data_IF_609882485194
#
_entry.id   IF_609882485194
#
_cell.length_a   1.000
_cell.length_b   1.000
_cell.length_c   1.000
_cell.angle_alpha   90.00
_cell.angle_beta   90.00
_cell.angle_gamma   90.00
#
_symmetry.space_group_name_H-M   'P 1'
#
loop_
_entity.id
_entity.type
_entity.pdbx_description
1 polymer ?
#
# COMPACT_ATOMS: atom_id res chain seq x y z
N UNK A 1 -0.99 -19.14 -25.57
CA UNK A 1 0.42 -20.01 -26.44
C UNK A 1 2.00 -18.76 -25.71
N UNK A 2 1.70 -17.84 -25.70
CA UNK A 2 2.95 -16.62 -25.47
C UNK A 2 3.45 -17.10 -23.85
N UNK A 3 2.71 -17.63 -22.75
CA UNK A 3 2.94 -18.10 -21.68
C UNK A 3 3.89 -19.74 -21.55
N UNK A 4 3.48 -20.38 -22.31
CA UNK A 4 4.02 -21.57 -23.10
C UNK A 4 5.61 -21.44 -23.44
N UNK A 5 5.69 -20.17 -24.29
CA UNK A 5 6.86 -20.11 -24.78
C UNK A 5 7.73 -19.25 -23.77
N UNK A 6 7.29 -18.29 -23.25
CA UNK A 6 7.62 -17.71 -21.51
C UNK A 6 8.30 -18.56 -20.84
N UNK A 7 7.65 -19.84 -19.92
CA UNK A 7 8.13 -21.09 -19.30
C UNK A 7 9.58 -21.55 -20.19
N UNK A 8 9.51 -21.92 -21.16
CA UNK A 8 10.31 -22.42 -22.24
C UNK A 8 11.73 -21.93 -22.39
N UNK A 9 11.71 -20.05 -22.22
CA UNK A 9 12.84 -19.84 -22.63
C UNK A 9 14.04 -20.23 -21.11
N UNK A 10 13.30 -20.60 -20.22
CA UNK A 10 14.06 -20.96 -18.69
C UNK A 10 15.00 -19.89 -18.45
N UNK A 11 14.37 -18.14 -18.33
CA UNK A 11 14.53 -17.35 -17.45
C UNK A 11 13.53 -17.31 -16.65
N UNK A 12 13.83 -16.64 -15.25
CA UNK A 12 12.80 -16.13 -14.53
C UNK A 12 12.09 -14.75 -15.30
N UNK A 13 11.41 -15.20 -16.08
CA UNK A 13 9.92 -14.25 -17.01
C UNK A 13 8.80 -14.12 -16.58
N UNK A 14 8.34 -12.87 -15.49
CA UNK A 14 7.00 -12.73 -15.07
C UNK A 14 6.33 -12.21 -16.04
N UNK A 15 5.06 -12.64 -16.67
CA UNK A 15 4.00 -12.13 -17.21
C UNK A 15 2.77 -11.70 -16.49
N UNK A 16 2.73 -10.26 -16.04
CA UNK A 16 1.52 -9.63 -15.62
C UNK A 16 0.39 -8.85 -16.46
N UNK A 17 -0.28 -9.08 -16.08
CA UNK A 17 -1.69 -8.05 -17.26
C UNK A 17 -2.14 -7.08 -16.18
N UNK A 18 -1.86 -5.61 -17.32
CA UNK A 18 -2.34 -4.88 -16.85
C UNK A 18 -4.04 -4.42 -17.19
N UNK A 19 -4.72 -5.11 -16.54
CA UNK A 19 -6.14 -4.95 -16.77
C UNK A 19 -7.16 -4.25 -16.06
N UNK A 20 -7.93 -3.46 -17.20
CA UNK A 20 -8.90 -1.98 -16.56
C UNK A 20 -10.60 -2.75 -16.57
N UNK A 21 -10.44 -3.80 -15.71
CA UNK A 21 -11.44 -4.93 -16.05
C UNK A 21 -11.99 -5.45 -14.50
N UNK A 22 -13.23 -5.46 -13.86
CA UNK A 22 -13.32 -5.92 -12.48
C UNK A 22 -12.32 -7.26 -12.41
N UNK A 23 -12.66 -7.94 -10.86
CA UNK A 23 -11.59 -8.86 -10.50
C UNK A 23 -12.48 -10.39 -10.51
N UNK A 24 -13.54 -10.18 -11.21
CA UNK A 24 -13.65 -11.64 -11.47
C UNK A 24 -13.39 -11.78 -13.09
N UNK A 25 -13.60 -11.02 -13.72
CA UNK A 25 -12.91 -11.10 -15.33
C UNK A 25 -11.54 -11.33 -15.27
N UNK A 26 -10.83 -10.33 -14.77
CA UNK A 26 -9.24 -10.79 -14.14
C UNK A 26 -8.52 -12.06 -13.69
N UNK A 27 -9.62 -12.34 -12.99
CA UNK A 27 -8.90 -13.53 -12.85
C UNK A 27 -9.10 -14.83 -13.69
N UNK A 28 -10.13 -15.10 -14.40
CA UNK A 28 -10.30 -15.34 -15.80
C UNK A 28 -9.10 -16.11 -16.30
N UNK A 29 -8.24 -14.87 -16.69
CA UNK A 29 -6.72 -14.45 -17.22
C UNK A 29 -5.81 -15.30 -15.96
N UNK A 30 -6.30 -15.41 -14.64
CA UNK A 30 -5.38 -16.15 -13.60
C UNK A 30 -5.78 -17.87 -13.61
N UNK A 31 -6.60 -18.36 -13.59
CA UNK A 31 -7.12 -19.87 -13.46
C UNK A 31 -6.64 -20.20 -14.34
N UNK A 32 -6.78 -19.88 -15.61
CA UNK A 32 -5.58 -20.93 -16.57
C UNK A 32 -4.56 -20.94 -16.63
N UNK A 33 -4.01 -20.21 -15.71
CA UNK A 33 -2.56 -20.18 -15.83
C UNK A 33 -1.91 -19.43 -17.14
N UNK A 34 -3.17 -18.68 -17.94
CA UNK A 34 -2.07 -17.95 -19.06
C UNK A 34 -1.12 -16.77 -18.81
N UNK A 35 -1.60 -16.35 -17.57
CA UNK A 35 -0.52 -15.23 -16.62
C UNK A 35 0.11 -15.80 -15.19
N UNK A 36 0.77 -14.92 -14.69
CA UNK A 36 1.42 -15.06 -13.26
C UNK A 36 0.74 -14.26 -12.54
N UNK A 37 0.44 -13.41 -12.85
CA UNK A 37 -0.38 -12.01 -11.95
C UNK A 37 -0.86 -10.91 -12.86
N UNK A 38 -1.88 -10.00 -12.20
CA UNK A 38 -2.40 -8.94 -12.94
C UNK A 38 -2.23 -8.31 -11.71
N UNK A 39 -2.45 -6.98 -12.45
CA UNK A 39 -3.15 -5.66 -11.40
C UNK A 39 -3.94 -5.73 -10.88
N UNK A 40 -4.38 -5.53 -9.56
CA UNK A 40 -5.93 -5.14 -9.04
C UNK A 40 -5.94 -3.74 -8.54
N UNK A 41 -6.36 -3.22 -9.47
CA UNK A 41 -6.65 -1.28 -9.53
C UNK A 41 -8.32 -1.50 -8.75
N UNK A 42 -9.06 -2.61 -8.61
CA UNK A 42 -9.99 -2.17 -7.86
C UNK A 42 -10.09 -2.35 -6.82
N UNK A 43 -9.09 -2.93 -6.04
CA UNK A 43 -8.53 -2.85 -4.65
C UNK A 43 -7.97 -1.70 -4.20
N UNK A 44 -7.01 -1.22 -5.21
CA UNK A 44 -6.67 0.28 -5.05
C UNK A 44 -8.09 1.21 -5.11
N UNK A 45 -8.70 1.26 -5.50
CA UNK A 45 -10.11 2.10 -5.59
C UNK A 45 -10.64 1.98 -4.09
N UNK A 46 -10.85 0.94 -3.61
CA UNK A 46 -11.51 0.45 -2.45
C UNK A 46 -10.81 0.92 -1.23
N UNK A 47 -9.40 0.75 -1.35
CA UNK A 47 -8.53 1.51 -0.37
C UNK A 47 -8.65 3.04 -0.03
N UNK A 48 -8.59 3.79 -1.07
CA UNK A 48 -8.88 4.98 -1.69
C UNK A 48 -10.22 5.55 -1.07
N UNK A 49 -10.93 4.85 -1.42
CA UNK A 49 -12.51 4.64 -0.85
C UNK A 49 -12.90 4.67 0.47
N UNK A 50 -12.07 4.09 1.24
CA UNK A 50 -12.22 3.23 2.47
C UNK A 50 -11.33 4.91 3.23
N UNK A 51 -10.29 5.37 2.94
CA UNK A 51 -9.51 6.39 3.43
C UNK A 51 -10.66 7.57 3.55
N UNK A 52 -11.14 8.00 2.25
CA UNK A 52 -11.83 9.08 2.34
C UNK A 52 -13.41 8.70 2.71
N UNK A 53 -14.15 7.69 3.06
CA UNK A 53 -15.25 7.57 3.91
C UNK A 53 -14.45 7.25 5.95
N UNK A 54 -13.67 7.07 5.79
CA UNK A 54 -13.64 6.42 6.90
C UNK A 54 -14.05 4.98 7.41
N UNK A 55 -14.60 4.57 6.48
CA UNK A 55 -15.49 3.67 6.65
C UNK A 55 -14.53 1.86 6.21
N UNK A 56 -14.66 0.64 6.83
CA UNK A 56 -14.04 -0.33 5.93
C UNK A 56 -14.60 -1.32 5.59
N UNK A 57 -16.47 -1.13 5.32
CA UNK A 57 -17.01 -2.17 4.69
C UNK A 57 -16.66 -2.56 3.20
N UNK A 58 -16.86 -2.03 2.60
CA UNK A 58 -16.22 -1.80 0.86
C UNK A 58 -15.22 -2.40 0.61
N UNK A 59 -14.46 -2.00 1.82
CA UNK A 59 -13.15 -2.43 1.42
C UNK A 59 -12.97 -3.90 1.81
N UNK A 60 -13.87 -4.44 2.98
CA UNK A 60 -13.98 -5.89 3.65
C UNK A 60 -15.03 -6.59 2.27
N UNK A 61 -15.38 -6.21 1.78
CA UNK A 61 -16.32 -6.81 0.71
C UNK A 61 -15.41 -7.08 -0.14
N UNK A 62 -14.58 -5.99 -1.05
CA UNK A 62 -13.61 -6.01 -1.92
C UNK A 62 -12.61 -7.48 -1.40
N UNK A 63 -11.59 -7.15 -0.88
CA UNK A 63 -10.84 -8.15 0.07
C UNK A 63 -11.51 -9.64 -0.26
N UNK A 64 -12.35 -9.85 0.54
CA UNK A 64 -13.25 -11.07 0.89
C UNK A 64 -13.32 -12.12 -0.88
N UNK A 65 -13.56 -10.75 -2.37
CA UNK A 65 -13.32 -11.51 -3.41
C UNK A 65 -11.84 -11.62 -4.01
N UNK A 66 -10.98 -10.70 -3.66
CA UNK A 66 -9.82 -10.98 -3.93
C UNK A 66 -8.68 -12.15 -3.44
N UNK A 67 -9.04 -12.67 -2.31
CA UNK A 67 -8.73 -13.45 -1.67
C UNK A 67 -7.90 -14.63 -2.88
N UNK A 68 -9.05 -15.15 -3.84
CA UNK A 68 -8.55 -16.08 -4.50
C UNK A 68 -8.11 -15.82 -6.03
N UNK A 69 -6.83 -15.37 -5.91
CA UNK A 69 -5.44 -15.12 -6.77
C UNK A 69 -5.86 -17.13 -6.96
N UNK A 70 -5.86 -17.43 -8.08
CA UNK A 70 -5.49 -19.05 -8.69
C UNK A 70 -4.23 -19.44 -7.81
N UNK A 71 -3.97 -20.98 -7.66
CA UNK A 71 -2.84 -21.42 -6.85
C UNK A 71 -1.48 -20.74 -7.95
N UNK A 72 -0.83 -20.71 -7.57
CA UNK A 72 0.73 -20.32 -7.89
C UNK A 72 0.61 -18.79 -8.93
N UNK A 73 -0.21 -18.09 -8.89
CA UNK A 73 -1.09 -16.81 -9.48
C UNK A 73 -0.82 -15.82 -8.15
N UNK A 74 -0.21 -14.27 -8.54
CA UNK A 74 -0.04 -13.42 -7.73
C UNK A 74 -0.57 -11.98 -7.86
N UNK A 75 -1.90 -11.29 -6.79
CA UNK A 75 -2.03 -9.84 -7.41
C UNK A 75 -0.89 -8.91 -7.64
N UNK A 76 -0.70 -8.17 -8.18
CA UNK A 76 0.13 -6.94 -8.31
C UNK A 76 -0.36 -5.92 -7.63
N UNK A 77 0.01 -5.03 -6.65
CA UNK A 77 -1.23 -3.88 -5.67
C UNK A 77 0.08 -2.52 -6.01
N UNK A 78 -1.17 -1.57 -7.17
CA UNK A 78 -0.06 -0.41 -6.53
C UNK A 78 -0.90 0.51 -5.85
N UNK A 79 -0.54 1.35 -4.94
CA UNK A 79 -1.58 2.54 -4.95
C UNK A 79 -1.41 3.78 -6.06
N UNK A 80 -0.63 3.72 -6.49
CA UNK A 80 -0.17 4.84 -7.45
C UNK A 80 0.65 4.31 -8.90
N UNK A 81 0.51 4.26 -10.39
CA UNK A 81 1.23 4.37 -11.00
C UNK A 81 1.40 5.36 -12.35
N UNK A 82 1.97 4.94 -13.54
CA UNK A 82 2.19 6.39 -14.27
C UNK A 82 1.31 7.04 -14.98
N UNK A 83 -0.16 6.25 -14.79
CA UNK A 83 -1.54 6.95 -15.17
C UNK A 83 -2.27 7.30 -14.58
N UNK A 84 -3.68 7.91 -14.69
CA UNK A 84 -4.64 8.30 -13.57
C UNK A 84 -4.80 7.30 -12.61
N UNK A 85 -5.08 7.77 -11.33
CA UNK A 85 -6.05 6.56 -10.01
C UNK A 85 -7.56 6.30 -11.05
N UNK A 86 -7.45 5.11 -11.67
CA UNK A 86 -8.49 4.64 -13.00
C UNK A 86 -9.70 4.36 -11.63
N UNK A 87 -10.53 4.76 -12.35
CA UNK A 87 -11.81 4.57 -11.45
C UNK A 87 -12.96 4.60 -12.40
N UNK A 88 -12.78 3.98 -13.77
CA UNK A 88 -13.63 3.65 -14.53
C UNK A 88 -15.08 4.28 -14.82
N UNK A 89 -15.64 3.87 -15.66
CA UNK A 89 -16.97 4.70 -16.07
C UNK A 89 -18.04 3.64 -15.27
N UNK A 90 -17.64 2.90 -14.24
CA UNK A 90 -18.54 2.01 -13.58
C UNK A 90 -18.52 0.93 -13.83
N UNK A 91 -17.33 0.26 -14.27
CA UNK A 91 -17.12 -1.17 -14.69
C UNK A 91 -16.01 -1.93 -13.97
N UNK A 92 -15.36 -0.60 -13.47
CA UNK A 92 -13.82 -1.36 -12.34
C UNK A 92 -15.04 -1.19 -11.00
N UNK A 93 -15.30 -0.07 -10.82
CA UNK A 93 -16.00 -0.52 -9.65
C UNK A 93 -17.31 0.19 -9.40
N UNK A 94 -18.41 0.06 -8.74
CA UNK A 94 -19.68 0.37 -8.34
C UNK A 94 -19.27 2.14 -8.49
N UNK A 95 -20.48 2.80 -9.19
CA UNK A 95 -20.17 4.15 -8.72
C UNK A 95 -20.63 4.66 -7.80
N UNK A 96 -20.90 4.26 -6.14
CA UNK A 96 -20.74 4.89 -5.68
C UNK A 96 -19.66 4.88 -4.48
N UNK A 97 -18.30 4.07 -5.29
CA UNK A 97 -17.03 4.00 -4.63
C UNK A 97 -16.50 5.11 -5.31
N UNK A 98 -16.87 5.55 -6.85
CA UNK A 98 -16.31 6.85 -7.31
C UNK A 98 -16.91 8.18 -6.68
N UNK A 99 -18.34 8.05 -6.33
CA UNK A 99 -18.58 9.58 -5.81
C UNK A 99 -18.10 9.32 -4.20
N UNK A 100 -17.98 8.10 -3.72
CA UNK A 100 -16.73 8.55 -2.30
C UNK A 100 -15.42 9.05 -2.16
N UNK A 101 -15.07 8.67 -3.56
CA UNK A 101 -13.43 9.02 -3.77
C UNK A 101 -13.39 10.55 -4.03
N UNK A 102 -14.38 10.68 -4.81
CA UNK A 102 -14.72 12.10 -5.34
C UNK A 102 -15.18 13.17 -4.45
N UNK A 103 -15.94 12.51 -3.43
CA UNK A 103 -16.46 13.59 -2.19
C UNK A 103 -15.97 13.87 -1.00
N UNK A 104 -14.78 12.32 -1.21
CA UNK A 104 -13.79 12.60 0.17
C UNK A 104 -12.25 13.01 -0.35
N UNK A 105 -11.81 12.95 -1.28
CA UNK A 105 -10.34 12.89 -1.53
C UNK A 105 -10.13 14.36 -2.35
N UNK A 106 -9.90 15.39 -2.10
CA UNK A 106 -9.53 16.69 -2.92
C UNK A 106 -8.90 16.70 -3.59
N UNK A 107 -9.07 15.79 -4.89
CA UNK A 107 -8.54 15.93 -5.80
C UNK A 107 -8.37 16.95 -6.50
N UNK A 108 -9.50 17.79 -6.33
CA UNK A 108 -9.82 19.20 -7.56
C UNK A 108 -9.94 19.24 -8.66
N UNK A 109 -10.85 19.65 -9.21
CA UNK A 109 -11.08 20.35 -10.43
C UNK A 109 -10.25 20.20 -11.97
N UNK A 110 -9.57 20.16 -11.56
CA UNK A 110 -8.20 20.42 -12.60
C UNK A 110 -7.56 19.03 -12.73
N UNK A 111 -7.82 18.10 -12.05
CA UNK A 111 -7.10 16.60 -11.84
C UNK A 111 -7.55 15.92 -12.17
N UNK A 112 -9.01 15.87 -12.89
CA UNK A 112 -9.83 14.65 -13.43
C UNK A 112 -9.53 14.16 -14.88
N UNK A 113 -9.10 13.40 -15.17
CA UNK A 113 -8.65 12.99 -16.50
C UNK A 113 -8.67 11.58 -16.95
N UNK A 114 -9.14 11.89 -18.55
CA UNK A 114 -10.56 10.53 -18.25
C UNK A 114 -11.29 10.13 -17.53
N UNK A 115 -11.52 9.01 -16.56
CA UNK A 115 -12.09 8.05 -15.95
C UNK A 115 -11.46 8.01 -14.42
N UNK A 116 -10.25 9.03 -14.63
CA UNK A 116 -9.81 9.11 -12.80
C UNK A 116 -9.01 10.39 -12.38
N UNK A 117 -8.53 10.12 -11.36
CA UNK A 117 -7.45 11.19 -10.90
C UNK A 117 -6.11 11.04 -11.64
N UNK A 118 -5.89 12.36 -11.91
CA UNK A 118 -4.19 12.81 -12.50
C UNK A 118 -3.35 13.06 -11.20
N UNK A 119 -3.15 12.78 -10.07
CA UNK A 119 -2.51 13.23 -8.94
C UNK A 119 -1.21 11.56 -8.64
N UNK A 120 -0.20 12.31 -8.19
CA UNK A 120 0.64 11.47 -7.22
C UNK A 120 0.29 11.13 -5.95
N UNK A 121 0.36 10.30 -5.17
CA UNK A 121 0.01 9.56 -4.27
C UNK A 121 0.29 10.81 -2.47
N UNK A 122 1.04 11.04 -2.43
CA UNK A 122 0.97 12.51 -1.68
C UNK A 122 0.27 13.62 -1.80
N UNK A 123 0.15 14.23 -3.16
CA UNK A 123 -0.78 15.92 -2.85
C UNK A 123 -2.20 15.38 -3.42
N UNK A 124 -2.24 13.99 -3.63
CA UNK A 124 -3.80 13.09 -3.88
C UNK A 124 -4.35 13.15 -1.83
N UNK A 125 -3.63 12.50 -0.72
CA UNK A 125 -4.09 12.73 0.18
C UNK A 125 -3.52 14.31 0.94
N UNK A 126 -3.38 15.52 0.50
CA UNK A 126 -3.24 16.90 0.39
C UNK A 126 -1.82 16.69 1.57
N UNK A 127 -1.26 15.56 1.65
CA UNK A 127 0.00 15.71 2.14
C UNK A 127 0.53 15.08 3.66
N UNK A 128 -1.19 14.83 3.79
CA UNK A 128 -0.92 13.76 5.34
C UNK A 128 -0.63 12.52 5.27
N UNK A 129 1.03 12.86 6.04
CA UNK A 129 1.75 11.68 6.05
C UNK A 129 1.14 10.24 7.17
N UNK A 130 0.08 11.09 7.41
CA UNK A 130 -0.37 9.56 8.77
C UNK A 130 -1.06 8.87 7.71
N UNK A 131 -1.85 9.41 6.70
CA UNK A 131 -3.04 9.01 5.47
C UNK A 131 -1.80 8.24 4.67
N UNK A 132 -0.74 9.01 4.13
CA UNK A 132 0.07 8.17 3.20
C UNK A 132 1.24 6.72 4.23
N UNK A 133 1.27 7.30 5.46
CA UNK A 133 1.78 5.81 5.60
C UNK A 133 0.87 5.11 5.90
N UNK A 134 -0.65 5.03 6.30
CA UNK A 134 -1.24 4.03 6.39
C UNK A 134 -1.84 3.47 4.93
N UNK A 135 -1.57 4.04 4.20
CA UNK A 135 -1.78 3.19 2.71
C UNK A 135 -0.78 2.54 2.32
N UNK A 136 0.68 2.72 2.52
CA UNK A 136 1.20 2.24 2.41
C UNK A 136 1.54 0.94 3.19
N UNK A 137 1.36 1.44 4.44
CA UNK A 137 1.51 -0.03 5.48
C UNK A 137 0.47 -1.25 5.18
N UNK A 138 -1.17 -0.80 4.52
CA UNK A 138 -1.79 -1.71 3.80
C UNK A 138 -1.45 -2.23 2.50
N UNK A 139 -0.89 -1.74 1.58
CA UNK A 139 -0.31 -2.11 0.32
C UNK A 139 1.05 -2.93 1.21
N UNK A 140 1.72 -3.09 1.90
CA UNK A 140 3.06 -3.95 2.13
C UNK A 140 2.29 -4.96 3.40
N UNK A 141 1.46 -4.82 3.77
CA UNK A 141 0.56 -6.31 4.64
C UNK A 141 -0.48 -7.36 3.58
N UNK A 142 -1.20 -6.44 2.84
CA UNK A 142 -2.37 -7.46 2.35
C UNK A 142 -1.52 -8.46 1.30
N UNK A 143 -1.86 -9.32 1.19
CA UNK A 143 -1.96 -10.46 0.08
C UNK A 143 -1.10 -10.00 -1.28
N UNK A 144 -0.25 -10.47 -1.55
CA UNK A 144 0.04 -9.81 -3.38
C UNK A 144 1.15 -9.45 -3.65
N UNK A 145 2.34 -8.45 -4.80
CA UNK A 145 2.86 -8.01 -4.94
C UNK A 145 2.93 -6.85 -4.59
N UNK A 146 3.72 -5.95 -3.42
CA UNK A 146 3.66 -4.38 -3.41
C UNK A 146 4.04 -3.78 -4.47
N UNK A 147 3.19 -2.74 -5.02
CA UNK A 147 3.96 -2.17 -6.69
C UNK A 147 4.13 -0.75 -6.01
N UNK A 148 5.28 -0.39 -5.65
CA UNK A 148 5.39 1.30 -5.52
C UNK A 148 5.89 2.01 -6.52
N UNK A 149 4.74 3.25 -6.81
CA UNK A 149 5.50 3.94 -7.96
C UNK A 149 6.98 4.73 -7.64
N UNK A 150 7.91 5.12 -8.59
CA UNK A 150 8.47 5.90 -8.54
C UNK A 150 8.68 7.32 -7.41
N UNK A 151 9.01 8.04 -6.66
CA UNK A 151 9.07 8.92 -5.94
C UNK A 151 7.59 8.85 -4.75
N UNK A 152 6.99 8.35 -4.62
CA UNK A 152 5.63 7.88 -3.89
C UNK A 152 6.26 7.46 -2.08
N UNK A 153 7.76 7.20 -2.06
CA UNK A 153 8.05 6.28 -1.54
C UNK A 153 8.92 8.15 -0.81
N UNK A 154 9.46 9.01 -1.41
CA UNK A 154 9.34 9.75 -1.10
C UNK A 154 8.45 11.15 -0.72
N UNK A 155 7.21 10.48 -1.26
CA UNK A 155 6.03 11.62 -1.04
C UNK A 155 6.14 12.74 -2.06
N UNK A 156 7.09 12.75 -3.82
CA UNK A 156 7.16 13.58 -4.46
C UNK A 156 5.44 14.06 -4.68
N UNK A 157 5.32 15.34 -4.93
CA UNK A 157 4.66 15.91 -5.41
C UNK A 157 3.79 15.69 -7.19
N UNK A 158 3.15 16.49 -7.80
CA UNK A 158 2.88 16.81 -9.05
C UNK A 158 3.36 18.23 -9.81
N UNK A 159 3.31 17.88 -11.02
CA UNK A 159 3.69 19.63 -11.83
C UNK A 159 2.34 19.44 -12.30
N UNK A 160 1.25 20.97 -11.79
CA UNK A 160 0.45 21.19 -12.35
C UNK A 160 -0.15 21.90 -13.65
N UNK A 161 0.92 22.13 -14.04
CA UNK A 161 1.05 22.78 -15.37
C UNK A 161 0.99 22.00 -16.76
N UNK A 162 1.79 20.32 -16.54
CA UNK A 162 2.12 19.65 -17.37
C UNK A 162 0.68 19.51 -17.85
N UNK A 163 0.32 19.07 -19.14
CA UNK A 163 -0.79 18.25 -19.85
C UNK A 163 -0.63 16.27 -19.69
N UNK A 164 -1.85 16.30 -19.96
CA UNK A 164 -2.38 14.68 -20.04
C UNK A 164 -1.88 14.15 -18.55
N UNK A 165 -1.17 12.90 -18.58
CA UNK A 165 -0.23 12.12 -17.26
C UNK A 165 1.09 12.55 -16.92
N UNK A 166 1.65 13.90 -18.06
CA UNK A 166 2.76 14.16 -17.14
C UNK A 166 2.78 14.79 -15.85
N UNK A 167 1.89 15.66 -15.27
CA UNK A 167 2.47 15.71 -14.30
C UNK A 167 2.81 15.13 -13.51
N UNK A 168 2.24 13.49 -13.47
CA UNK A 168 2.65 12.72 -12.78
C UNK A 168 4.16 11.55 -13.02
N UNK A 169 4.78 12.24 -13.92
CA UNK A 169 5.84 11.21 -14.66
C UNK A 169 6.98 12.75 -14.69
N UNK A 170 7.24 13.38 -13.82
CA UNK A 170 7.81 14.40 -13.43
C UNK A 170 9.73 13.40 -12.75
N UNK A 171 11.07 14.02 -13.71
CA UNK A 171 11.95 12.97 -13.61
C UNK A 171 11.85 13.22 -11.72
N UNK A 172 12.63 11.46 -11.34
CA UNK A 172 12.84 11.57 -9.72
C UNK A 172 13.66 12.13 -9.36
N UNK A 173 13.60 13.06 -8.19
CA UNK A 173 14.21 13.48 -7.35
C UNK A 173 15.46 13.27 -6.35
N UNK A 174 16.59 13.13 -6.80
CA UNK A 174 17.75 12.60 -6.16
C UNK A 174 18.46 13.46 -5.02
N UNK A 175 19.01 14.76 -5.43
CA UNK A 175 19.50 15.57 -4.69
C UNK A 175 18.74 17.00 -4.48
N UNK A 176 19.31 17.50 -4.21
CA UNK A 176 18.90 19.28 -3.90
C UNK A 176 19.74 19.80 -4.87
N UNK A 177 20.76 19.35 -5.44
CA UNK A 177 20.76 19.95 -6.84
C UNK A 177 20.09 20.34 -7.88
N UNK A 178 20.78 20.80 -9.20
CA UNK A 178 19.82 21.29 -10.08
C UNK A 178 19.14 20.28 -10.75
N UNK A 179 17.98 20.43 -11.46
CA UNK A 179 17.24 19.51 -11.98
C UNK A 179 17.01 18.67 -11.15
N UNK A 180 16.85 18.54 -9.67
CA UNK A 180 16.99 17.06 -8.66
C UNK A 180 18.03 15.94 -9.12
N UNK A 181 19.34 16.56 -9.30
CA UNK A 181 20.05 15.91 -9.68
C UNK A 181 19.95 14.51 -10.93
N UNK A 182 19.15 14.95 -11.05
CA UNK A 182 18.15 13.85 -12.50
C UNK A 182 18.91 13.84 -14.17
N UNK A 183 19.51 15.48 -14.15
CA UNK A 183 20.31 15.68 -15.33
C UNK A 183 21.06 17.29 -15.21
N UNK A 184 22.12 16.83 -16.04
CA UNK A 184 23.19 18.20 -15.88
C UNK A 184 22.41 19.11 -16.89
N UNK A 185 21.58 18.96 -18.03
CA UNK A 185 21.15 19.60 -19.10
C UNK A 185 20.39 21.12 -18.48
N UNK A 186 20.19 22.50 -19.44
CA UNK A 186 19.94 23.41 -18.86
C UNK A 186 18.28 23.05 -19.04
N UNK A 187 17.45 23.83 -18.33
CA UNK A 187 16.22 23.63 -17.47
C UNK A 187 15.56 23.54 -19.28
N UNK A 188 15.91 24.98 -19.82
CA UNK A 188 14.62 24.10 -21.61
C UNK A 188 14.72 22.92 -22.55
N UNK A 189 15.74 22.42 -22.26
CA UNK A 189 16.06 20.97 -22.65
C UNK A 189 15.57 19.69 -22.20
N UNK A 190 14.87 20.12 -21.15
CA UNK A 190 14.14 18.66 -20.23
C UNK A 190 13.51 18.91 -20.66
N UNK A 191 12.81 17.76 -21.10
CA UNK A 191 11.42 16.32 -21.36
C UNK A 191 10.41 17.06 -20.76
N UNK A 192 10.64 16.89 -19.50
CA UNK A 192 9.94 17.14 -18.21
C UNK A 192 10.24 18.00 -16.87
N UNK A 193 10.01 19.03 -16.28
CA UNK A 193 10.62 19.70 -15.38
C UNK A 193 11.07 18.83 -14.20
N UNK A 194 11.91 19.26 -13.13
CA UNK A 194 12.02 19.07 -11.52
C UNK A 194 10.83 19.70 -11.27
N UNK A 195 10.38 19.11 -10.12
CA UNK A 195 8.91 20.11 -9.24
C UNK A 195 9.89 20.66 -8.00
N UNK A 196 9.07 22.21 -8.27
CA UNK A 196 9.22 22.97 -7.52
C UNK A 196 8.05 23.93 -7.37
N UNK A 197 7.48 23.05 -6.84
CA UNK A 197 5.61 23.43 -6.66
C UNK A 197 5.87 23.57 -4.97
N UNK A 198 5.50 24.30 -4.07
CA UNK A 198 5.31 24.60 -2.94
C UNK A 198 5.04 23.28 -1.99
N UNK A 199 5.46 22.47 -0.94
CA UNK A 199 5.60 21.38 -0.19
C UNK A 199 6.06 20.46 -0.73
N UNK A 200 6.28 20.49 -2.47
CA UNK A 200 6.83 19.52 -3.18
C UNK A 200 8.15 19.91 -3.66
N UNK A 201 8.94 20.82 -3.36
CA UNK A 201 10.36 21.35 -4.02
C UNK A 201 11.17 20.03 -3.77
N UNK A 202 12.05 19.60 -5.23
CA UNK A 202 12.91 18.86 -5.38
C UNK A 202 14.43 19.03 -3.92
N UNK A 203 14.03 20.66 -3.72
CA UNK A 203 15.42 20.91 -2.84
C UNK A 203 15.00 20.62 -1.52
N UNK A 204 13.86 20.02 -1.26
CA UNK A 204 13.40 19.29 -0.04
C UNK A 204 13.07 18.47 -0.23
N UNK A 205 12.31 17.43 -0.85
CA UNK A 205 11.99 16.45 -1.25
C UNK A 205 13.00 15.40 -2.43
N UNK A 206 13.70 14.95 -1.70
CA UNK A 206 14.81 14.25 -2.66
C UNK A 206 15.00 12.64 -1.40
N UNK A 207 16.29 11.85 -2.34
CA UNK A 207 16.88 11.23 -1.66
C UNK A 207 17.70 11.21 -0.94
N UNK A 208 18.59 12.01 -1.12
CA UNK A 208 19.76 12.65 -0.62
C UNK A 208 19.13 13.03 0.97
N UNK A 209 18.68 14.40 1.07
CA UNK A 209 17.94 14.49 2.23
C UNK A 209 17.29 13.57 3.24
N UNK A 210 16.23 13.01 2.47
CA UNK A 210 15.89 11.94 3.43
C UNK A 210 16.61 10.68 3.71
N UNK A 211 17.42 9.89 2.60
CA UNK A 211 18.54 9.52 3.52
C UNK A 211 18.61 9.59 5.17
N UNK A 212 19.24 10.69 5.31
CA UNK A 212 19.65 11.76 6.38
C UNK A 212 19.08 11.71 7.53
N UNK A 213 17.33 11.82 7.06
CA UNK A 213 16.35 12.32 8.44
C UNK A 213 15.86 10.84 8.52
N UNK A 214 15.77 10.49 10.29
CA UNK A 214 15.97 8.81 10.05
C UNK A 214 14.22 9.18 10.28
N UNK A 215 13.32 9.90 10.39
CA UNK A 215 12.18 9.97 10.88
C UNK A 215 11.37 10.04 9.64
N UNK A 216 12.28 9.90 8.04
CA UNK A 216 12.00 10.29 6.69
C UNK A 216 10.48 9.48 6.11
N UNK A 217 10.32 9.57 5.20
CA UNK A 217 9.17 8.53 4.37
C UNK A 217 9.91 7.47 3.77
N UNK A 218 11.23 8.25 3.69
CA UNK A 218 11.94 7.12 2.87
C UNK A 218 12.36 6.05 3.29
N UNK A 219 12.94 6.48 4.87
CA UNK A 219 13.54 5.53 5.87
C UNK A 219 12.12 4.78 6.45
N UNK A 220 11.47 5.38 6.73
CA UNK A 220 10.55 4.83 7.17
C UNK A 220 9.33 3.57 6.03
N UNK A 221 9.98 3.80 4.74
CA UNK A 221 9.59 2.81 3.74
C UNK A 221 10.58 1.33 3.54
N UNK A 222 11.18 2.13 3.74
CA UNK A 222 12.63 0.89 4.13
C UNK A 222 12.26 -0.40 5.61
N UNK A 223 12.20 0.21 6.44
CA UNK A 223 11.60 0.13 7.45
C UNK A 223 11.04 -1.07 7.48
N UNK A 224 9.63 -0.52 6.83
CA UNK A 224 8.80 -1.76 6.35
C UNK A 224 8.74 -2.56 5.58
N UNK A 225 9.03 -2.10 4.31
CA UNK A 225 9.58 -3.10 3.29
C UNK A 225 10.77 -3.78 4.25
N UNK A 226 11.72 -3.70 5.57
CA UNK A 226 12.23 -4.89 5.89
C UNK A 226 11.56 -5.63 6.32
N UNK A 227 10.76 -5.41 7.47
CA UNK A 227 10.03 -6.19 7.86
C UNK A 227 9.01 -7.05 7.46
N UNK A 228 8.56 -6.60 6.45
CA UNK A 228 7.90 -7.56 5.60
C UNK A 228 8.75 -8.36 4.81
N UNK A 229 10.07 -8.02 4.36
CA UNK A 229 10.98 -9.06 4.34
C UNK A 229 11.14 -10.44 4.91
N UNK A 230 11.42 -9.70 6.87
CA UNK A 230 11.99 -10.80 7.65
C UNK A 230 10.70 -11.80 7.86
N UNK A 231 9.51 -11.43 7.66
CA UNK A 231 8.12 -11.97 8.18
C UNK A 231 7.53 -12.72 7.16
N UNK A 232 8.02 -14.06 6.73
CA UNK A 232 7.10 -15.00 5.68
C UNK A 232 5.92 -15.10 5.87
N UNK A 233 5.11 -14.39 7.06
CA UNK A 233 4.12 -14.70 7.07
C UNK A 233 3.49 -13.64 6.22
N UNK A 234 3.81 -12.27 6.53
CA UNK A 234 3.37 -10.93 5.27
C UNK A 234 3.69 -10.77 3.73
N UNK A 235 4.62 -12.28 3.39
CA UNK A 235 4.69 -12.47 1.91
C UNK A 235 3.98 -13.30 1.49
N UNK A 236 3.89 -14.41 1.95
CA UNK A 236 3.39 -15.91 1.93
C UNK A 236 2.06 -16.51 2.47
N UNK A 237 1.84 -16.05 3.85
CA UNK A 237 0.65 -16.47 4.43
C UNK A 237 -0.34 -16.54 4.45
N UNK A 238 -1.22 -17.24 4.59
CA UNK A 238 -2.94 -17.24 4.91
C UNK A 238 -3.16 -15.80 5.27
N UNK A 239 -4.25 -15.66 4.38
CA UNK A 239 -5.07 -14.01 4.74
C UNK A 239 -6.53 -14.38 5.40
N UNK A 240 -6.69 -13.72 6.65
CA UNK A 240 -8.23 -14.03 7.37
C UNK A 240 -7.99 -12.42 7.90
N UNK A 241 -9.55 -12.41 6.93
CA UNK A 241 -10.25 -11.13 7.81
C UNK A 241 -10.77 -11.64 9.08
N UNK A 242 -10.85 -10.60 9.92
CA UNK A 242 -11.59 -10.34 11.19
C UNK A 242 -12.32 -9.77 11.51
N UNK A 243 -13.28 -9.46 12.41
CA UNK A 243 -14.49 -8.74 12.75
C UNK A 243 -14.08 -7.53 13.62
N UNK A 244 -13.69 -6.62 13.69
CA UNK A 244 -13.26 -5.42 14.27
C UNK A 244 -14.68 -4.98 15.21
N UNK A 245 -15.72 -4.90 14.83
CA UNK A 245 -16.84 -4.41 15.89
C UNK A 245 -16.75 -2.93 15.61
N UNK A 246 -15.68 -2.32 15.25
CA UNK A 246 -15.64 -1.01 14.17
C UNK A 246 -15.82 -0.59 12.95
N UNK A 247 -16.07 0.57 12.42
CA UNK A 247 -16.63 0.68 11.02
C UNK A 247 -15.31 1.21 10.56
N UNK A 248 -14.63 1.99 11.05
CA UNK A 248 -13.79 2.39 10.74
C UNK A 248 -11.98 1.62 10.53
N UNK A 249 -12.42 -0.03 11.44
CA UNK A 249 -11.09 -0.13 11.59
C UNK A 249 -11.48 -1.25 10.93
N UNK A 250 -9.77 -1.97 9.93
CA UNK A 250 -9.88 -2.85 9.45
C UNK A 250 -9.07 -3.99 10.46
N UNK A 251 -9.14 -4.90 10.08
CA UNK A 251 -8.50 -5.84 11.29
C UNK A 251 -8.39 -7.19 10.35
N UNK A 252 -6.89 -8.08 9.94
CA UNK A 252 -6.56 -8.84 9.96
C UNK A 252 -5.55 -9.69 10.15
N UNK A 253 -5.45 -11.34 9.73
CA UNK A 253 -4.00 -12.16 10.03
C UNK A 253 -3.51 -12.43 8.92
N UNK A 254 -2.07 -12.54 8.79
CA UNK A 254 -1.69 -13.12 7.68
C UNK A 254 -0.26 -14.23 8.49
N UNK A 255 -0.50 -15.71 8.31
CA UNK A 255 -0.34 -16.70 8.78
C UNK A 255 0.68 -17.74 7.86
N UNK A 256 1.31 -18.02 8.43
CA UNK A 256 2.24 -19.47 8.02
C UNK A 256 2.80 -19.94 8.72
N UNK A 257 2.64 -21.17 8.81
CA UNK A 257 3.30 -22.27 9.91
C UNK A 257 2.68 -22.18 11.24
N UNK A 258 3.64 -21.73 12.02
CA UNK A 258 3.49 -21.33 13.52
C UNK A 258 3.62 -19.09 13.43
N UNK A 259 3.83 -18.55 12.41
CA UNK A 259 3.98 -17.52 12.42
C UNK A 259 2.35 -16.37 12.14
N UNK A 260 1.85 -15.88 13.07
CA UNK A 260 0.90 -15.03 12.73
C UNK A 260 1.42 -13.55 13.45
N UNK A 261 1.30 -13.16 11.89
CA UNK A 261 0.84 -11.55 12.15
C UNK A 261 -0.52 -10.95 11.74
N UNK A 262 -0.34 -10.40 12.86
CA UNK A 262 -2.13 -9.53 13.31
C UNK A 262 -2.04 -8.29 12.97
N UNK A 263 -2.54 -7.71 11.75
CA UNK A 263 -2.81 -6.45 11.34
C UNK A 263 -4.17 -5.31 11.59
N UNK A 264 -3.70 -4.66 12.32
CA UNK A 264 -5.05 -3.50 12.58
C UNK A 264 -4.59 -2.13 11.94
N UNK A 265 -5.65 -1.67 11.22
CA UNK A 265 -5.86 -0.40 10.78
C UNK A 265 -6.79 0.46 10.43
N UNK A 266 -6.56 1.45 11.30
CA UNK A 266 -7.81 2.75 11.35
C UNK A 266 -8.18 3.76 9.98
N UNK A 267 -9.20 3.57 9.33
CA UNK A 267 -9.05 4.54 7.86
C UNK A 267 -9.42 5.69 8.24
N UNK A 268 -9.95 5.95 9.76
CA UNK A 268 -10.46 7.21 10.09
C UNK A 268 -8.93 8.54 10.27
N UNK A 269 -10.04 9.91 10.10
CA UNK A 269 -9.01 10.63 10.60
C UNK A 269 -9.70 10.89 11.84
N UNK A 270 -10.36 10.25 12.72
CA UNK A 270 -10.60 10.20 14.27
C UNK A 270 -9.62 9.44 14.81
N UNK A 271 -9.64 9.32 16.01
CA UNK A 271 -8.74 7.84 16.88
C UNK A 271 -9.71 7.07 17.31
N UNK A 272 -9.83 5.85 17.39
CA UNK A 272 -10.56 4.74 17.24
C UNK A 272 -9.96 3.82 18.36
N UNK A 273 -11.02 3.48 19.47
CA UNK A 273 -10.58 2.37 20.46
C UNK A 273 -11.67 1.27 20.27
N UNK A 274 -11.09 0.21 20.19
CA UNK A 274 -11.83 -1.00 20.25
C UNK A 274 -11.14 -2.23 20.63
N UNK A 275 -12.23 -3.23 21.00
CA UNK A 275 -12.17 -4.61 21.73
C UNK A 275 -12.13 -6.28 20.60
N UNK A 276 -10.89 -6.25 20.43
CA UNK A 276 -10.93 -7.72 19.40
C UNK A 276 -11.33 -8.73 20.29
N UNK A 277 -12.10 -9.79 19.61
CA UNK A 277 -12.00 -11.69 19.68
C UNK A 277 -11.01 -12.29 19.47
N UNK A 278 -9.82 -12.42 20.32
CA UNK A 278 -8.51 -13.26 19.89
C UNK A 278 -8.69 -14.48 20.50
N UNK A 279 -9.91 -14.89 20.88
CA UNK A 279 -10.00 -16.45 21.72
C UNK A 279 -8.97 -17.54 20.65
N UNK A 280 -9.06 -17.32 19.51
CA UNK A 280 -8.10 -18.54 19.08
C UNK A 280 -6.13 -18.49 19.18
N UNK A 281 -6.08 -17.45 19.91
CA UNK A 281 -4.84 -17.21 20.54
C UNK A 281 -4.69 -16.75 21.54
N UNK A 282 -5.48 -17.37 22.51
CA UNK A 282 -5.46 -16.93 24.02
C UNK A 282 -4.52 -17.48 24.58
N UNK A 283 -3.82 -16.49 25.58
CA UNK A 283 -2.88 -16.58 26.31
C UNK A 283 -1.16 -16.07 25.33
N UNK A 284 -1.34 -15.82 23.95
CA UNK A 284 -0.03 -15.86 23.07
C UNK A 284 0.14 -14.53 23.65
N UNK A 285 1.69 -14.30 23.35
CA UNK A 285 2.18 -13.02 23.24
C UNK A 285 2.33 -11.93 22.10
N UNK A 286 1.72 -10.69 22.35
CA UNK A 286 1.48 -9.90 21.08
C UNK A 286 2.61 -9.22 21.04
N UNK A 287 3.67 -9.19 19.90
CA UNK A 287 4.82 -8.06 19.74
C UNK A 287 4.25 -6.93 18.79
N UNK A 288 4.55 -5.90 18.95
CA UNK A 288 4.41 -5.33 18.41
C UNK A 288 5.54 -4.82 17.16
N UNK A 289 5.91 -4.86 15.77
CA UNK A 289 7.10 -5.38 14.68
C UNK A 289 7.80 -4.08 14.23
N UNK A 290 7.14 -2.85 14.59
CA UNK A 290 8.01 -1.61 14.02
C UNK A 290 8.61 -1.16 15.07
N UNK A 291 8.43 -1.20 16.67
CA UNK A 291 8.84 -0.22 17.79
C UNK A 291 9.13 -1.72 18.88
N UNK A 292 9.20 -2.63 18.65
CA UNK A 292 9.39 -3.93 19.31
C UNK A 292 8.31 -3.80 21.16
N UNK A 293 7.51 -3.11 20.67
CA UNK A 293 6.20 -3.15 22.16
C UNK A 293 5.90 -4.28 22.60
N UNK A 294 5.82 -4.48 23.81
CA UNK A 294 4.75 -5.40 23.86
C UNK A 294 3.45 -5.40 24.78
N UNK A 295 2.67 -6.10 24.46
CA UNK A 295 1.50 -5.77 24.44
C UNK A 295 0.48 -7.11 25.28
N UNK A 296 0.07 -6.61 26.44
CA UNK A 296 -0.58 -7.74 27.00
C UNK A 296 -1.35 -8.91 26.00
N UNK A 297 -0.81 -10.32 26.96
CA UNK A 297 -1.23 -11.27 25.86
C UNK A 297 -2.76 -11.50 25.08
N UNK A 298 -2.85 -12.08 24.43
CA UNK A 298 -3.99 -11.64 23.35
C UNK A 298 -5.01 -12.77 24.68
N UNK A 299 -6.24 -12.31 23.93
CA UNK A 299 -7.25 -13.08 24.81
C UNK A 299 -9.23 -12.38 24.24
N UNK A 300 -10.03 -12.98 24.27
CA UNK A 300 -11.23 -12.73 24.01
C UNK A 300 -12.05 -11.32 23.75
N UNK A 301 -10.96 -10.41 24.80
CA UNK A 301 -11.75 -8.80 25.23
C UNK A 301 -10.50 -8.05 24.87
N UNK A 302 -9.41 -7.96 23.67
CA UNK A 302 -8.57 -7.63 23.66
C UNK A 302 -8.30 -6.27 23.38
N UNK A 303 -8.16 -5.55 24.33
CA UNK A 303 -8.42 -3.89 23.88
C UNK A 303 -7.44 -2.98 23.24
N UNK A 304 -7.43 -2.25 22.11
CA UNK A 304 -6.39 -1.63 21.36
C UNK A 304 -7.05 -0.08 21.45
N UNK A 305 -6.00 0.84 21.02
CA UNK A 305 -6.10 1.83 20.87
C UNK A 305 -5.22 2.29 19.43
N UNK A 306 -6.00 2.59 18.21
CA UNK A 306 -5.91 3.58 17.14
C UNK A 306 -5.34 4.64 16.84
N UNK A 307 -4.98 5.65 16.35
CA UNK A 307 -4.71 7.08 16.42
C UNK A 307 -5.24 7.15 15.24
N UNK A 308 -5.53 8.62 15.08
CA UNK A 308 -6.26 9.06 13.54
C UNK A 308 -5.01 8.54 12.43
N UNK A 309 -5.79 7.62 11.54
CA UNK A 309 -4.64 7.09 10.58
C UNK A 309 -3.56 6.37 11.03
N UNK A 310 -4.09 5.98 12.21
CA UNK A 310 -2.58 4.57 12.88
C UNK A 310 -2.92 3.02 11.85
N UNK A 311 -1.83 2.18 12.75
CA UNK A 311 -1.92 1.40 12.12
C UNK A 311 -1.05 0.51 12.80
N UNK A 312 -1.17 -0.73 13.28
CA UNK A 312 -0.18 -1.64 14.28
C UNK A 312 -0.04 -3.15 13.17
N UNK A 313 1.53 -3.48 13.38
CA UNK A 313 1.42 -5.17 12.83
C UNK A 313 2.07 -5.91 14.51
N UNK A 314 1.42 -6.59 14.40
CA UNK A 314 1.77 -7.63 16.01
C UNK A 314 2.54 -9.19 15.46
N UNK A 315 3.10 -9.57 16.17
CA UNK A 315 3.51 -10.74 15.97
C UNK A 315 3.19 -11.64 16.92
N UNK A 316 2.22 -12.49 16.95
CA UNK A 316 0.95 -13.10 17.70
C UNK A 316 1.97 -14.84 17.85
N UNK A 317 2.51 -14.92 18.91
CA UNK A 317 3.88 -16.37 19.19
C UNK A 317 2.83 -16.99 20.19
N UNK A 318 3.85 -17.76 20.59
CA UNK A 318 3.83 -18.71 22.11
C UNK A 318 5.31 -17.96 22.50
N UNK A 319 4.84 -18.25 23.85
CA UNK A 319 6.70 -17.47 24.78
C UNK A 319 7.77 -18.90 23.86
N UNK A 320 8.59 -17.97 23.24
CA UNK A 320 9.90 -19.09 22.86
C UNK A 320 9.93 -19.92 22.09
N UNK A 321 9.19 -19.77 21.03
CA UNK A 321 8.80 -20.50 19.40
C UNK A 321 9.20 -19.36 18.32
N UNK A 322 9.79 -18.03 18.78
CA UNK A 322 10.01 -17.71 17.55
C UNK A 322 11.65 -16.53 17.73
N UNK A 323 12.04 -17.10 18.44
CA UNK A 323 13.53 -16.05 19.03
C UNK A 323 14.21 -15.45 17.59
N UNK A 324 14.20 -16.28 16.23
CA UNK A 324 14.55 -15.76 15.20
C UNK A 324 14.17 -14.49 14.55
N UNK A 325 12.81 -14.66 14.73
CA UNK A 325 12.12 -13.50 14.50
C UNK A 325 12.13 -12.14 15.43
N UNK A 326 12.45 -12.54 16.57
CA UNK A 326 12.29 -11.63 17.44
C UNK A 326 14.19 -10.54 17.33
N UNK A 327 14.68 -11.71 16.82
CA UNK A 327 16.28 -11.33 17.00
C UNK A 327 16.36 -10.52 15.82
N UNK A 328 15.47 -10.66 14.84
CA UNK A 328 15.17 -10.13 13.31
C UNK A 328 14.90 -8.24 13.49
N UNK A 329 13.57 -8.79 14.31
CA UNK A 329 12.91 -7.17 14.30
C UNK A 329 13.80 -6.71 15.15
N UNK A 330 14.80 -6.91 16.28
CA UNK A 330 15.36 -5.99 17.10
C UNK A 330 16.42 -5.36 15.99
N UNK A 331 17.15 -5.86 15.49
CA UNK A 331 18.03 -5.36 14.26
C UNK A 331 17.46 -4.31 13.02
N UNK A 332 16.39 -4.60 13.26
CA UNK A 332 15.25 -3.78 12.28
C UNK A 332 15.30 -1.97 13.14
N UNK A 333 15.04 -2.49 14.32
CA UNK A 333 14.79 -1.41 15.23
C UNK A 333 16.35 -0.56 16.06
N UNK A 334 17.24 -1.33 15.56
CA UNK A 334 18.43 -0.82 16.30
C UNK A 334 19.04 0.27 14.80
#
# INVERSE_FOLDING_TARGET
>A
KVRKRVDAHGRDVLLLAEPIQPVDEVSLYLADKELHGAFNFALTAHLFAAVASGNSENLRLCLNETQNAAPGCRWALPLRNHDELWLGDGHLVPDEIIQIIRSGLRAGHGHWLNWGINRRLAPLLNGDLRANRLLNALLYSLPGMPCVYYGDELGMGDWPGLRDRDPNRTPMAWTPDRNGGFSSAPDPLLVLPAITSPGYDYRVINVEVQKQLPGSLLNWHRQMLTCRRLLPALRHGDFELLDSNHPSVIVFTRTIDNMTVLIAANLSSAGASLSLDLSKWKGARAREVLWGCEYPPVGPNWFIYLPSYGFRWWLIGEVGTDDLAEEKIEKVNA
#
